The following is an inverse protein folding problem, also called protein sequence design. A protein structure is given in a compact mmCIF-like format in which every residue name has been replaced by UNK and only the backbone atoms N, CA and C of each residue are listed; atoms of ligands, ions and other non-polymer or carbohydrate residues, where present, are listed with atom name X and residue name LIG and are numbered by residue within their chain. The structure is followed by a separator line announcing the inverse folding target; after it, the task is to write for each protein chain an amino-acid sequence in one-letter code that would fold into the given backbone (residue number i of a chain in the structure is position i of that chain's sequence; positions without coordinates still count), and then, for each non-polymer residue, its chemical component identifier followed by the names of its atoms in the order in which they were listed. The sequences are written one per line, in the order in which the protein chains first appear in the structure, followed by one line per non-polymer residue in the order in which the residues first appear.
data_IF_803008827780
#
_entry.id   IF_803008827780
#
_cell.length_a   1.000
_cell.length_b   1.000
_cell.length_c   1.000
_cell.angle_alpha   90.00
_cell.angle_beta   90.00
_cell.angle_gamma   90.00
#
_symmetry.space_group_name_H-M   'P 1'
#
loop_
_entity.id
_entity.type
_entity.pdbx_description
1 polymer ?
#
# COMPACT_ATOMS: atom_id res chain seq x y z
N UNK A 1 7.40 -12.48 -15.67
CA UNK A 1 5.94 -12.50 -15.21
C UNK A 1 4.99 -13.05 -14.65
N UNK A 2 5.41 -13.41 -13.51
CA UNK A 2 4.93 -14.27 -12.32
C UNK A 2 5.10 -13.40 -11.22
N UNK A 3 4.05 -12.58 -10.63
CA UNK A 3 3.55 -11.85 -9.58
C UNK A 3 2.50 -11.66 -8.46
N UNK A 4 1.20 -11.65 -9.63
CA UNK A 4 -0.09 -11.69 -9.22
C UNK A 4 -0.50 -12.82 -8.10
N UNK A 5 -0.25 -13.74 -8.92
CA UNK A 5 -1.10 -15.37 -8.89
C UNK A 5 0.01 -15.96 -7.93
N UNK A 6 1.29 -15.84 -7.74
CA UNK A 6 1.98 -16.69 -6.67
C UNK A 6 1.72 -15.43 -5.34
N UNK A 7 1.30 -14.36 -5.77
CA UNK A 7 1.04 -13.59 -4.43
C UNK A 7 -0.22 -13.78 -4.18
N UNK A 8 -0.78 -13.87 -4.62
CA UNK A 8 -2.52 -14.40 -3.71
C UNK A 8 -2.57 -15.82 -3.24
N UNK A 9 -1.64 -16.55 -3.80
CA UNK A 9 -1.29 -18.21 -3.55
C UNK A 9 -0.56 -18.17 -2.05
N UNK A 10 -0.08 -17.04 -1.87
CA UNK A 10 1.24 -17.28 -0.70
C UNK A 10 1.05 -16.45 0.38
N UNK A 11 0.05 -15.05 -0.30
CA UNK A 11 -0.27 -13.90 1.00
C UNK A 11 -1.39 -13.24 0.27
N UNK A 12 -2.32 -13.15 1.02
CA UNK A 12 -3.97 -12.52 1.06
C UNK A 12 -4.10 -11.45 1.46
N UNK A 13 -3.37 -10.62 0.70
CA UNK A 13 -3.57 -9.14 0.49
C UNK A 13 -4.78 -7.96 0.40
N UNK A 14 -6.06 -9.03 0.23
CA UNK A 14 -6.90 -8.82 -0.04
C UNK A 14 -7.23 -7.27 -0.58
N UNK A 15 -6.67 -7.28 -1.68
CA UNK A 15 -6.14 -6.14 -2.89
C UNK A 15 -8.14 -5.67 -3.34
N UNK A 16 -8.70 -6.55 -3.07
CA UNK A 16 -10.66 -6.40 -3.50
C UNK A 16 -11.11 -5.20 -2.55
N UNK A 17 -10.50 -5.35 -1.41
CA UNK A 17 -10.71 -4.67 -0.28
C UNK A 17 -10.30 -3.57 -0.08
N UNK A 18 -8.90 -3.75 -0.31
CA UNK A 18 -7.99 -2.09 -0.57
C UNK A 18 -8.79 -1.39 -1.54
N UNK A 19 -9.20 -1.80 -2.87
CA UNK A 19 -9.68 -1.36 -4.28
C UNK A 19 -11.19 -0.78 -3.58
N UNK A 20 -12.16 -1.18 -2.92
CA UNK A 20 -12.90 -0.63 -2.57
C UNK A 20 -12.89 0.32 -1.12
N UNK A 21 -12.05 0.39 -0.52
CA UNK A 21 -11.45 1.39 0.49
C UNK A 21 -10.85 2.54 -0.03
N UNK A 22 -10.16 2.75 -1.08
CA UNK A 22 -9.49 3.88 -1.86
C UNK A 22 -10.74 4.41 -2.39
N UNK A 23 -11.93 3.44 -3.37
CA UNK A 23 -13.18 3.89 -3.89
C UNK A 23 -13.94 4.28 -2.93
N UNK A 24 -14.65 4.22 -1.82
CA UNK A 24 -15.74 4.41 -0.63
C UNK A 24 -14.33 5.44 -0.06
N UNK A 25 -13.36 6.05 0.08
CA UNK A 25 -12.90 7.47 0.58
C UNK A 25 -12.44 8.37 -0.42
N UNK A 26 -12.60 8.05 -1.56
CA UNK A 26 -12.81 8.71 -2.74
C UNK A 26 -11.30 9.35 -3.11
N UNK A 27 -10.19 8.26 -2.80
CA UNK A 27 -8.95 8.83 -2.57
C UNK A 27 -8.07 9.12 -4.15
N UNK A 28 -7.04 10.08 -4.03
CA UNK A 28 -6.81 10.42 -5.29
C UNK A 28 -5.51 10.41 -5.86
N UNK A 29 -4.76 10.60 -4.39
CA UNK A 29 -3.32 10.00 -4.71
C UNK A 29 -3.37 9.25 -2.83
N UNK A 30 -2.57 7.82 -3.30
CA UNK A 30 -2.78 6.54 -2.17
C UNK A 30 -0.82 6.42 -2.27
N UNK A 31 -0.37 6.52 -1.21
CA UNK A 31 1.21 5.90 -0.63
C UNK A 31 0.98 4.62 -0.25
N UNK A 32 1.51 3.68 -0.32
CA UNK A 32 1.79 2.46 -0.43
C UNK A 32 2.91 2.06 -0.10
N UNK A 33 2.91 1.12 1.09
CA UNK A 33 4.37 0.62 1.61
C UNK A 33 4.62 -1.00 2.22
N UNK A 34 5.58 -1.52 1.43
CA UNK A 34 5.58 -2.95 1.36
C UNK A 34 6.63 -3.28 2.05
N UNK A 35 6.77 -4.34 3.28
CA UNK A 35 7.83 -5.05 3.71
C UNK A 35 8.92 -5.74 2.39
N UNK A 36 10.32 -5.49 2.63
CA UNK A 36 11.47 -6.03 1.70
C UNK A 36 11.19 -7.05 1.13
N UNK A 37 10.69 -8.35 1.53
CA UNK A 37 10.17 -9.34 0.46
C UNK A 37 8.64 -9.11 -0.26
N UNK A 38 7.92 -8.26 -0.40
CA UNK A 38 6.67 -8.07 -0.93
C UNK A 38 7.00 -6.30 -2.09
N UNK A 39 8.06 -5.86 -1.79
CA UNK A 39 8.29 -4.82 -2.29
C UNK A 39 8.55 -5.41 -4.46
N UNK A 40 8.90 -6.81 -4.32
CA UNK A 40 9.29 -7.32 -5.70
C UNK A 40 7.89 -7.10 -6.59
N UNK A 41 6.74 -7.27 -5.58
CA UNK A 41 5.18 -7.17 -6.23
C UNK A 41 4.91 -5.63 -6.47
N UNK A 42 5.54 -4.81 -5.72
CA UNK A 42 5.04 -3.33 -5.73
C UNK A 42 4.11 -2.55 -6.95
N UNK A 43 4.60 -2.90 -8.02
CA UNK A 43 4.37 -2.51 -9.16
C UNK A 43 3.15 -3.99 -9.99
N UNK A 44 2.83 -4.97 -9.33
CA UNK A 44 2.10 -5.74 -9.95
C UNK A 44 0.66 -5.41 -9.17
N UNK A 45 1.08 -5.07 -7.93
CA UNK A 45 -0.10 -4.32 -6.94
C UNK A 45 -0.53 -3.14 -7.47
N UNK A 46 0.32 -2.52 -7.53
CA UNK A 46 -0.19 -0.91 -8.05
C UNK A 46 -0.98 -0.90 -10.07
N UNK A 47 -0.45 -1.86 -10.45
CA UNK A 47 -1.07 -1.84 -11.79
C UNK A 47 -2.25 -2.42 -11.32
N UNK A 48 -2.62 -3.76 -10.90
CA UNK A 48 -3.75 -3.71 -10.39
C UNK A 48 -4.81 -3.28 -9.88
N UNK A 49 -4.46 -2.36 -8.52
CA UNK A 49 -5.36 -1.04 -8.14
C UNK A 49 -5.89 -0.20 -9.25
N UNK A 50 -4.73 0.09 -9.78
CA UNK A 50 -5.23 1.25 -10.82
C UNK A 50 -6.03 0.97 -11.97
N UNK A 51 -5.95 -0.74 -12.16
CA UNK A 51 -7.52 -1.48 -12.60
C UNK A 51 -8.66 -1.13 -12.72
N UNK A 52 -8.59 -0.85 -11.14
CA UNK A 52 -9.91 -0.97 -10.08
C UNK A 52 -10.23 0.28 -9.78
N UNK A 53 -9.05 1.40 -9.83
CA UNK A 53 -9.50 2.53 -9.20
C UNK A 53 -9.04 3.88 -9.99
N UNK A 54 -9.66 5.02 -10.04
CA UNK A 54 -8.91 6.40 -10.71
C UNK A 54 -7.77 7.00 -9.58
N UNK A 55 -6.99 6.49 -8.97
CA UNK A 55 -5.97 6.79 -7.85
C UNK A 55 -4.96 6.54 -8.66
N UNK A 56 -4.12 7.33 -7.99
CA UNK A 56 -2.56 7.75 -8.77
C UNK A 56 -1.99 7.05 -7.41
N UNK A 57 -0.85 6.72 -7.35
CA UNK A 57 0.09 5.26 -6.43
C UNK A 57 1.58 5.77 -6.20
N UNK A 58 1.94 6.27 -4.89
CA UNK A 58 3.29 6.61 -5.11
C UNK A 58 3.89 5.07 -4.05
N UNK A 59 4.94 4.54 -4.57
CA UNK A 59 5.72 3.63 -3.78
C UNK A 59 6.47 3.82 -2.94
N UNK A 60 6.22 3.86 -1.48
CA UNK A 60 7.81 3.82 -0.48
C UNK A 60 8.69 2.67 -0.48
N UNK A 61 9.70 3.37 -0.86
CA UNK A 61 11.11 2.49 -1.52
C UNK A 61 11.64 2.41 -0.46
N UNK A 62 11.46 3.29 0.55
CA UNK A 62 12.29 3.36 2.06
C UNK A 62 12.35 2.05 3.11
N UNK A 63 12.45 2.09 4.19
CA UNK A 63 12.24 0.81 4.89
C UNK A 63 10.90 0.54 5.49
N UNK A 64 10.78 -0.54 5.49
CA UNK A 64 9.54 -1.20 6.44
C UNK A 64 9.68 -1.97 7.38
N UNK A 65 10.44 -2.11 8.67
CA UNK A 65 10.35 -2.95 9.71
C UNK A 65 9.00 -3.75 10.35
N UNK A 66 8.00 -2.83 10.36
CA UNK A 66 6.84 -3.08 11.28
C UNK A 66 5.81 -1.99 11.18
N UNK A 67 5.18 -2.12 11.87
CA UNK A 67 3.93 -1.31 11.69
C UNK A 67 3.97 0.12 12.18
N UNK A 68 5.06 0.44 13.25
CA UNK A 68 6.04 1.56 13.53
C UNK A 68 6.61 2.11 12.41
N UNK A 69 7.36 1.71 11.77
CA UNK A 69 7.82 2.19 10.42
C UNK A 69 7.13 2.99 9.32
N UNK A 70 6.66 4.35 9.74
CA UNK A 70 6.00 5.06 9.24
C UNK A 70 7.14 5.54 8.34
N UNK A 71 6.61 6.23 6.90
CA UNK A 71 6.95 6.62 5.69
C UNK A 71 7.96 8.59 6.18
N UNK A 72 9.04 8.49 6.85
CA UNK A 72 9.40 9.83 6.77
C UNK A 72 10.50 10.92 5.97
N UNK A 73 10.17 12.02 6.02
CA UNK A 73 10.96 12.69 4.96
C UNK A 73 10.40 13.24 3.55
N UNK A 74 8.90 12.71 3.91
CA UNK A 74 7.85 13.23 2.76
C UNK A 74 7.10 14.12 3.16
N UNK A 75 7.55 14.86 4.34
CA UNK A 75 6.29 15.88 4.67
C UNK A 75 5.87 17.42 3.69
N UNK A 76 6.13 17.54 2.68
CA UNK A 76 5.66 18.14 1.47
C UNK A 76 4.65 17.68 0.74
N UNK A 77 5.16 15.72 0.55
CA UNK A 77 4.11 15.06 0.10
C UNK A 77 2.60 14.62 0.96
N UNK A 78 3.20 14.89 2.41
CA UNK A 78 1.84 14.28 3.37
C UNK A 78 0.48 15.01 3.20
N UNK A 79 0.28 16.45 2.78
CA UNK A 79 -0.57 17.06 2.98
C UNK A 79 -1.33 16.67 1.23
N UNK A 80 -0.63 15.72 0.28
CA UNK A 80 -1.44 15.55 -0.89
C UNK A 80 -1.66 13.86 -0.52
N UNK A 81 -1.12 13.22 0.42
CA UNK A 81 -1.58 11.84 0.19
C UNK A 81 -2.98 11.91 0.69
N UNK A 82 -4.06 11.07 0.07
CA UNK A 82 -5.05 10.78 0.57
C UNK A 82 -5.40 9.95 1.57
N UNK A 83 -4.64 8.79 1.36
CA UNK A 83 -4.71 7.68 2.34
C UNK A 83 -3.27 6.91 1.84
N UNK A 84 -2.94 6.16 3.16
CA UNK A 84 -1.11 5.48 3.40
C UNK A 84 -2.14 3.97 3.65
N UNK A 85 -1.54 3.18 2.79
CA UNK A 85 -1.94 1.64 3.03
C UNK A 85 -0.58 1.14 3.26
N UNK A 86 -0.51 0.71 4.31
CA UNK A 86 0.83 -0.32 4.40
C UNK A 86 0.61 -2.16 4.77
N UNK A 87 0.71 -2.49 4.16
CA UNK A 87 1.33 -4.34 3.71
C UNK A 87 2.00 -5.19 4.80
N UNK A 88 1.49 -6.23 5.17
CA UNK A 88 2.44 -6.95 5.58
C UNK A 88 2.27 -7.11 7.15
N UNK A 89 1.62 -6.16 8.16
CA UNK A 89 1.40 -5.79 9.27
C UNK A 89 0.25 -5.76 9.62
N UNK A 90 -0.27 -6.15 11.36
CA UNK A 90 -1.19 -5.65 12.03
C UNK A 90 -0.75 -4.03 12.26
N UNK A 91 -2.17 -3.35 12.05
CA UNK A 91 -2.58 -2.39 13.00
C UNK A 91 -0.82 -1.79 14.16
N UNK A 92 -0.52 -0.88 14.30
CA UNK A 92 -0.46 -0.26 15.61
C UNK A 92 -1.01 -0.43 16.48
N UNK A 93 -1.09 -1.44 17.85
CA UNK A 93 -1.87 -0.63 19.21
C UNK A 93 -1.92 0.46 19.50
N UNK A 94 -2.89 1.36 20.13
CA UNK A 94 -3.11 2.40 20.31
C UNK A 94 -2.48 2.63 21.58
N UNK A 95 -0.87 3.71 22.03
CA UNK A 95 -0.93 3.89 23.12
C UNK A 95 -1.65 4.42 24.01
N UNK A 96 -1.83 3.63 25.05
CA UNK A 96 -2.82 4.23 26.22
C UNK A 96 -2.17 5.36 26.95
#
# INVERSE_FOLDING_TARGET
MHDLKELDEQYNLELEKVAGEIKRNKAKLVLLQFPDGLKIYATAVVDYLREKTSAEFIIWMGTCFGACDYPVGIDHLRPKIDMFIQFGHNALMPSY
#
